data_IF_708134347837
#
_entry.id   IF_708134347837
#
_cell.length_a   1.000
_cell.length_b   1.000
_cell.length_c   1.000
_cell.angle_alpha   90.00
_cell.angle_beta   90.00
_cell.angle_gamma   90.00
#
_symmetry.space_group_name_H-M   'P 1'
#
loop_
_entity.id
_entity.type
_entity.pdbx_description
1 polymer ?
#
# COMPACT_ATOMS: atom_id res chain seq x y z
N UNK A 1 7.66 16.06 0.40
CA UNK A 1 6.30 15.55 0.93
C UNK A 1 5.81 14.01 0.66
N UNK A 2 5.52 13.32 1.38
CA UNK A 2 4.80 12.26 1.00
C UNK A 2 3.59 12.27 1.50
N UNK A 3 2.93 12.97 0.92
CA UNK A 3 0.83 12.66 1.31
C UNK A 3 0.41 11.55 1.18
N UNK A 4 0.42 10.48 2.47
CA UNK A 4 -0.30 9.36 2.61
C UNK A 4 -1.49 9.25 2.59
N UNK A 5 -2.42 8.81 2.00
CA UNK A 5 -3.53 8.04 2.44
C UNK A 5 -4.05 8.27 4.00
N UNK A 6 -3.44 8.19 4.64
CA UNK A 6 -4.00 8.42 6.37
C UNK A 6 -4.38 9.94 6.33
N UNK A 7 -4.03 10.95 5.38
CA UNK A 7 -4.74 13.09 5.57
C UNK A 7 -5.65 12.76 5.38
N UNK A 8 -6.95 11.08 4.74
CA UNK A 8 -8.01 11.65 4.60
C UNK A 8 -8.59 10.80 5.67
N UNK A 9 -7.92 9.70 6.39
CA UNK A 9 -8.95 9.47 7.52
C UNK A 9 -8.72 10.32 8.65
N UNK A 10 -10.01 10.96 9.30
CA UNK A 10 -9.79 11.97 10.32
C UNK A 10 -9.88 10.98 11.79
N UNK A 11 -8.69 11.57 12.67
CA UNK A 11 -8.62 10.93 13.94
C UNK A 11 -9.86 10.47 14.81
N UNK A 12 -10.81 11.22 14.45
CA UNK A 12 -12.20 11.07 15.30
C UNK A 12 -13.01 9.93 14.67
N UNK A 13 -12.56 9.34 13.21
CA UNK A 13 -13.59 8.47 12.39
C UNK A 13 -13.09 7.16 12.57
N UNK A 14 -11.52 6.77 12.95
CA UNK A 14 -11.28 5.54 12.87
C UNK A 14 -10.90 5.29 14.06
N UNK A 15 -10.72 3.97 14.27
CA UNK A 15 -10.25 3.42 15.98
C UNK A 15 -9.15 2.10 15.15
N UNK A 16 -8.80 1.49 16.83
CA UNK A 16 -7.97 0.62 16.06
C UNK A 16 -8.45 -0.48 15.86
N UNK A 17 -10.13 -0.61 16.42
CA UNK A 17 -10.67 -1.40 16.35
C UNK A 17 -11.20 -1.64 14.43
N UNK A 18 -11.38 -0.95 13.84
CA UNK A 18 -11.63 -0.66 12.46
C UNK A 18 -10.72 -1.33 11.71
N UNK A 19 -9.41 -1.39 12.26
CA UNK A 19 -8.03 -2.29 11.40
C UNK A 19 -7.82 -3.46 12.21
N UNK A 20 -8.96 -4.24 13.18
CA UNK A 20 -9.24 -5.22 13.32
C UNK A 20 -7.41 -5.37 14.65
N UNK A 21 -7.48 -4.24 15.24
CA UNK A 21 -6.50 -4.25 16.85
C UNK A 21 -7.44 -4.37 18.08
N UNK A 22 -6.93 -4.84 18.61
CA UNK A 22 -7.69 -4.54 20.13
C UNK A 22 -7.12 -3.48 21.02
N UNK A 23 -7.72 -2.82 21.58
CA UNK A 23 -7.56 -1.75 22.20
C UNK A 23 -7.36 -2.52 23.70
N UNK A 24 -7.62 -3.47 23.85
CA UNK A 24 -6.94 -4.19 25.44
C UNK A 24 -5.65 -4.71 25.42
N UNK A 25 -4.90 -5.03 24.19
CA UNK A 25 -3.31 -5.21 23.77
C UNK A 25 -3.32 -4.40 23.27
N UNK A 26 -2.58 -3.17 22.95
CA UNK A 26 -2.36 -2.10 22.34
C UNK A 26 -2.39 -0.78 23.47
N UNK A 27 -0.76 -0.52 23.62
CA UNK A 27 -0.43 0.25 24.69
C UNK A 27 -1.09 1.56 24.24
N UNK A 28 -1.37 2.29 22.73
CA UNK A 28 -1.18 3.39 22.14
C UNK A 28 -2.68 2.97 21.50
N UNK A 29 -3.87 3.30 21.58
CA UNK A 29 -5.20 3.71 20.69
C UNK A 29 -5.19 4.03 19.76
N UNK A 30 -4.24 4.38 19.27
CA UNK A 30 -3.33 4.90 17.70
C UNK A 30 -2.67 3.68 16.73
N UNK A 31 -2.89 3.00 17.39
CA UNK A 31 -1.50 1.55 16.56
C UNK A 31 -2.29 1.55 15.36
N UNK A 32 -3.19 1.59 14.56
CA UNK A 32 -3.60 1.75 13.21
C UNK A 32 -2.71 2.61 12.53
N UNK A 33 -3.01 3.82 13.26
CA UNK A 33 -2.24 5.42 12.61
C UNK A 33 -0.45 5.22 12.81
N UNK A 34 0.03 4.89 13.63
CA UNK A 34 1.24 5.06 14.17
C UNK A 34 2.46 3.92 13.80
N UNK A 35 1.98 2.92 13.33
CA UNK A 35 2.33 1.90 13.26
C UNK A 35 1.46 0.71 11.92
N UNK A 36 0.54 0.70 11.46
CA UNK A 36 0.04 0.14 10.58
C UNK A 36 -0.33 0.71 9.01
N UNK A 37 -0.74 2.06 8.91
CA UNK A 37 -0.73 3.06 8.24
C UNK A 37 0.69 3.56 7.56
N UNK A 38 1.08 4.22 8.60
CA UNK A 38 3.20 4.30 8.26
C UNK A 38 3.93 2.92 7.86
N UNK A 39 3.31 1.74 7.90
CA UNK A 39 4.19 0.42 7.95
C UNK A 39 3.96 0.56 5.88
N UNK A 40 2.27 0.48 5.97
CA UNK A 40 1.52 0.28 4.58
C UNK A 40 1.90 1.08 3.66
N UNK A 41 1.79 2.70 4.30
CA UNK A 41 2.36 3.57 3.50
C UNK A 41 3.87 4.14 3.14
N UNK A 42 4.92 3.11 3.44
CA UNK A 42 5.83 3.06 3.76
C UNK A 42 6.99 4.60 4.23
N UNK A 43 6.35 5.28 5.43
CA UNK A 43 6.68 6.56 6.11
C UNK A 43 7.77 6.50 6.60
N UNK A 44 7.93 5.52 7.25
CA UNK A 44 9.15 5.13 8.28
C UNK A 44 9.78 3.71 7.64
N UNK A 45 11.26 3.33 7.63
CA UNK A 45 11.44 1.96 7.43
C UNK A 45 10.72 1.10 8.39
N UNK A 46 10.75 -0.11 7.84
CA UNK A 46 9.99 -1.11 8.36
C UNK A 46 11.12 -1.77 9.66
N UNK A 47 11.98 -1.53 9.56
CA UNK A 47 13.09 -1.89 10.65
C UNK A 47 12.62 -1.23 11.53
N UNK A 48 12.81 0.20 11.78
CA UNK A 48 12.63 1.28 12.62
C UNK A 48 10.67 1.28 13.55
N UNK A 49 9.56 0.74 12.53
CA UNK A 49 8.55 0.34 12.77
C UNK A 49 8.02 -0.57 13.52
N UNK A 50 9.26 -1.91 13.18
CA UNK A 50 9.24 -3.37 13.89
C UNK A 50 9.73 -3.42 15.28
N UNK A 51 10.57 -2.59 15.54
CA UNK A 51 11.37 -1.44 16.75
C UNK A 51 10.05 -0.83 17.43
N UNK A 52 9.41 0.04 17.46
CA UNK A 52 8.91 0.88 17.99
C UNK A 52 7.30 0.03 18.28
N UNK A 53 7.35 -0.92 17.80
CA UNK A 53 5.55 -1.87 17.62
C UNK A 53 6.55 -2.50 19.16
N UNK A 54 6.76 -3.05 19.13
CA UNK A 54 7.75 -3.99 19.95
C UNK A 54 8.13 -3.41 21.43
N UNK A 55 8.74 -2.09 21.56
CA UNK A 55 9.13 -1.35 22.42
C UNK A 55 7.23 -0.86 23.10
N UNK A 56 6.62 -0.53 22.07
CA UNK A 56 4.93 -0.12 22.44
C UNK A 56 4.54 -1.08 23.29
N UNK A 57 4.91 -2.32 22.84
CA UNK A 57 3.57 -3.46 22.94
C UNK A 57 2.41 -3.49 22.27
N UNK A 58 2.58 -3.14 21.26
CA UNK A 58 1.33 -3.16 20.24
C UNK A 58 1.02 -4.43 19.88
N UNK A 59 -0.40 -4.47 19.15
CA UNK A 59 -0.89 -5.89 19.28
C UNK A 59 -0.48 -7.11 18.29
N UNK A 60 0.68 -6.46 17.10
CA UNK A 60 1.23 -7.70 16.72
C UNK A 60 2.97 -6.85 16.34
N UNK A 61 3.84 -7.92 16.12
CA UNK A 61 4.97 -7.49 15.22
C UNK A 61 5.01 -6.99 13.78
N UNK A 62 5.53 -6.06 13.22
CA UNK A 62 5.65 -5.50 12.05
C UNK A 62 6.48 -6.53 11.00
N UNK A 63 6.27 -6.70 9.69
CA UNK A 63 7.21 -7.49 9.13
C UNK A 63 8.06 -6.61 8.26
N UNK A 64 9.06 -6.80 8.22
CA UNK A 64 10.44 -6.20 7.51
C UNK A 64 10.02 -6.63 6.08
N UNK A 65 10.36 -6.05 4.71
CA UNK A 65 10.58 -5.96 3.35
C UNK A 65 11.49 -6.33 2.52
N UNK A 66 12.75 -7.09 2.83
CA UNK A 66 13.87 -6.74 2.18
C UNK A 66 13.99 -6.95 1.01
N UNK A 67 14.81 -6.17 0.03
CA UNK A 67 15.11 -6.36 -1.13
C UNK A 67 15.48 -7.83 -1.65
N UNK A 68 15.82 -8.26 -1.00
CA UNK A 68 16.37 -9.65 -1.09
C UNK A 68 15.98 -10.45 0.14
N UNK A 69 14.86 -11.50 -0.06
CA UNK A 69 13.99 -12.15 1.06
C UNK A 69 15.02 -13.05 1.85
N UNK A 70 16.44 -13.36 1.58
CA UNK A 70 17.37 -14.44 1.46
C UNK A 70 18.40 -13.31 2.89
N UNK A 71 18.57 -12.32 3.16
CA UNK A 71 19.27 -10.93 3.68
C UNK A 71 18.15 -9.57 4.05
N UNK A 72 17.55 -10.04 5.08
CA UNK A 72 17.40 -8.93 6.00
C UNK A 72 18.10 -7.85 6.68
N UNK A 73 19.42 -7.66 5.89
CA UNK A 73 20.05 -6.41 6.09
C UNK A 73 19.74 -5.57 5.05
N UNK A 74 19.22 -5.89 3.50
CA UNK A 74 19.78 -5.17 2.31
C UNK A 74 18.24 -4.27 2.84
N UNK A 75 18.12 -3.32 1.79
CA UNK A 75 17.52 -2.17 2.00
C UNK A 75 15.77 -2.70 1.68
N UNK A 76 14.75 -2.16 2.23
CA UNK A 76 13.65 -2.49 1.71
C UNK A 76 12.99 -2.08 0.80
N UNK A 77 12.19 -3.02 0.00
CA UNK A 77 11.26 -3.09 -0.96
C UNK A 77 10.43 -1.81 -1.04
N UNK A 78 10.56 -0.76 -2.08
CA UNK A 78 9.16 0.38 -1.56
C UNK A 78 8.07 -0.37 -2.88
N UNK A 79 7.60 -1.01 -2.94
CA UNK A 79 6.41 -1.90 -3.63
C UNK A 79 6.43 -3.17 -3.94
N UNK A 80 5.15 -3.80 -3.79
CA UNK A 80 4.61 -5.03 -4.12
C UNK A 80 5.00 -6.07 -5.42
N UNK A 81 5.04 -6.83 -5.32
CA UNK A 81 5.04 -7.72 -6.48
C UNK A 81 3.91 -7.43 -7.40
N UNK A 82 4.63 -7.23 -8.80
CA UNK A 82 4.25 -6.37 -9.96
C UNK A 82 3.84 -7.49 -10.70
N UNK A 83 2.50 -7.69 -11.04
CA UNK A 83 2.14 -8.84 -11.69
C UNK A 83 1.22 -8.73 -13.48
N UNK A 84 1.73 -9.61 -14.28
CA UNK A 84 1.47 -9.01 -15.72
C UNK A 84 0.18 -8.33 -15.79
N UNK A 85 0.04 -7.11 -16.86
CA UNK A 85 -0.90 -6.56 -17.13
C UNK A 85 -1.03 -5.39 -16.13
N UNK A 86 -0.68 -5.22 -14.89
CA UNK A 86 -0.39 -4.00 -13.97
C UNK A 86 0.12 -3.06 -13.88
N UNK A 87 1.11 -2.58 -15.23
CA UNK A 87 1.36 -1.39 -15.48
C UNK A 87 0.94 -0.80 -17.01
N UNK A 88 0.49 0.56 -16.84
CA UNK A 88 -0.26 1.04 -18.27
C UNK A 88 0.87 2.72 -17.85
N UNK A 89 0.80 3.12 -19.14
CA UNK A 89 1.80 4.59 -19.20
C UNK A 89 0.55 5.16 -19.88
N UNK A 90 0.50 6.70 -19.71
CA UNK A 90 -0.34 7.23 -20.80
C UNK A 90 0.49 8.85 -20.83
N UNK A 91 0.21 9.65 -21.96
CA UNK A 91 1.11 11.07 -22.07
C UNK A 91 2.28 10.89 -22.80
N UNK A 92 2.46 11.79 -23.31
CA UNK A 92 4.11 12.15 -24.52
C UNK A 92 4.18 14.24 -24.14
N UNK A 93 5.31 14.30 -24.07
CA UNK A 93 6.33 15.37 -23.82
C UNK A 93 6.35 16.08 -25.01
N UNK A 94 6.27 15.33 -26.14
CA UNK A 94 5.97 16.22 -27.45
C UNK A 94 5.13 16.64 -28.07
N UNK A 95 3.91 15.74 -26.95
CA UNK A 95 2.54 16.54 -27.69
C UNK A 95 2.02 17.72 -26.06
N UNK A 96 2.72 17.91 -25.22
CA UNK A 96 3.05 18.86 -24.57
C UNK A 96 2.06 17.78 -22.85
N UNK A 97 1.87 16.40 -23.17
CA UNK A 97 0.99 16.36 -22.12
C UNK A 97 1.79 15.08 -21.45
N UNK A 98 1.20 15.35 -19.82
CA UNK A 98 1.96 15.02 -18.67
C UNK A 98 1.88 13.23 -18.76
N UNK A 99 3.05 12.39 -18.63
CA UNK A 99 3.77 11.32 -18.56
C UNK A 99 3.34 11.09 -16.94
N UNK A 100 2.30 10.09 -17.38
CA UNK A 100 1.99 9.27 -16.29
C UNK A 100 2.35 7.51 -16.15
N UNK A 101 3.30 6.97 -15.33
CA UNK A 101 3.16 5.72 -15.15
C UNK A 101 2.34 4.92 -13.92
N UNK A 102 1.43 4.29 -14.11
CA UNK A 102 0.95 3.58 -13.11
C UNK A 102 0.76 1.91 -12.95
N UNK A 103 1.17 1.86 -11.71
CA UNK A 103 1.69 -0.05 -11.17
C UNK A 103 0.46 -0.04 -10.28
N UNK A 104 -0.44 -1.42 -10.53
CA UNK A 104 -0.78 -1.96 -9.42
C UNK A 104 0.27 -2.78 -8.80
N UNK A 105 -0.12 -2.98 -7.79
CA UNK A 105 1.42 -4.13 -6.68
C UNK A 105 0.49 -4.86 -5.58
N UNK A 106 1.09 -6.02 -5.89
CA UNK A 106 0.50 -7.15 -4.43
C UNK A 106 0.58 -6.36 -3.43
N UNK A 107 1.21 -5.23 -2.79
CA UNK A 107 0.88 -4.97 -1.46
C UNK A 107 -0.34 -4.22 -1.23
N UNK A 108 -1.45 -4.41 -2.00
CA UNK A 108 -3.01 -3.92 -1.87
C UNK A 108 -3.16 -2.43 -2.76
N UNK A 109 -1.83 -2.07 -3.18
CA UNK A 109 -2.23 -0.42 -3.81
C UNK A 109 -2.00 -0.42 -5.01
N UNK A 110 -2.65 0.87 -5.90
CA UNK A 110 -2.41 1.33 -7.39
C UNK A 110 -1.43 2.43 -6.71
N UNK A 111 -0.01 2.20 -7.51
CA UNK A 111 0.62 3.54 -7.73
C UNK A 111 1.05 4.25 -8.82
N UNK A 112 1.18 5.62 -8.35
CA UNK A 112 0.34 6.68 -10.01
C UNK A 112 2.02 7.27 -9.61
N UNK A 113 2.88 7.14 -10.55
CA UNK A 113 3.89 8.11 -10.43
C UNK A 113 4.40 9.04 -11.83
N UNK A 114 4.18 10.22 -11.67
CA UNK A 114 4.42 11.63 -12.68
C UNK A 114 5.86 11.17 -13.19
N UNK A 115 5.56 11.99 -14.29
CA UNK A 115 7.55 12.18 -14.87
C UNK A 115 7.62 13.46 -14.52
N UNK A 116 8.29 14.19 -14.15
CA UNK A 116 8.22 15.29 -13.22
C UNK A 116 9.38 16.19 -13.86
N UNK A 117 10.75 15.59 -14.20
CA UNK A 117 11.81 16.51 -14.25
C UNK A 117 12.65 15.39 -15.21
N UNK A 118 14.32 15.80 -15.75
CA UNK A 118 14.99 15.11 -16.48
C UNK A 118 15.49 14.35 -15.58
N UNK A 119 16.07 15.03 -14.21
CA UNK A 119 16.75 14.60 -13.40
C UNK A 119 16.14 13.19 -11.52
N UNK A 120 14.62 13.47 -12.01
CA UNK A 120 13.93 11.99 -11.48
C UNK A 120 12.61 11.84 -12.10
N UNK A 121 13.26 11.12 -13.26
CA UNK A 121 12.14 10.72 -14.20
C UNK A 121 10.91 10.59 -13.81
N UNK A 122 10.48 9.76 -12.43
CA UNK A 122 9.27 9.27 -12.14
C UNK A 122 9.20 9.70 -10.65
N UNK A 123 8.35 10.30 -10.33
CA UNK A 123 8.27 10.34 -8.91
C UNK A 123 7.02 10.19 -8.46
N UNK A 124 6.81 9.30 -7.23
CA UNK A 124 5.35 8.78 -7.17
C UNK A 124 4.74 10.08 -6.41
N UNK A 125 3.10 10.31 -6.94
CA UNK A 125 2.15 10.83 -6.64
C UNK A 125 1.58 10.51 -5.60
N UNK A 126 0.95 9.15 -6.17
CA UNK A 126 -0.41 8.40 -4.91
C UNK A 126 0.11 6.79 -5.18
N UNK A 127 -0.57 6.52 -4.27
CA UNK A 127 -0.68 5.02 -3.52
C UNK A 127 -1.64 4.96 -3.34
N UNK A 128 -3.42 4.54 -3.90
CA UNK A 128 -4.00 4.49 -3.57
C UNK A 128 -4.60 2.92 -3.28
N UNK A 129 -5.17 2.57 -2.27
CA UNK A 129 -5.88 1.31 -1.95
C UNK A 129 -7.60 1.35 -2.69
N UNK A 130 -7.98 0.41 -3.48
CA UNK A 130 -9.03 0.22 -3.58
C UNK A 130 -10.15 0.01 -2.67
N UNK A 131 -11.42 0.98 -2.16
CA UNK A 131 -12.08 0.36 -0.94
C UNK A 131 -12.89 -0.42 -1.58
N UNK A 132 -13.49 -0.74 -2.78
CA UNK A 132 -14.16 -1.94 -3.58
C UNK A 132 -13.58 -3.25 -3.28
N UNK A 133 -12.23 -3.12 -3.42
CA UNK A 133 -11.82 -4.67 -3.57
C UNK A 133 -12.42 -5.60 -2.24
N UNK A 134 -12.16 -7.16 -2.89
CA UNK A 134 -12.71 -8.15 -1.90
C UNK A 134 -11.92 -8.41 -1.14
N UNK A 135 -12.42 -8.94 0.23
CA UNK A 135 -11.38 -9.10 1.45
C UNK A 135 -12.20 -10.07 2.07
N UNK A 136 -11.33 -11.08 2.23
CA UNK A 136 -11.44 -12.40 2.66
C UNK A 136 -10.09 -12.84 4.31
N UNK A 137 -10.79 -13.31 4.99
CA UNK A 137 -9.40 -13.31 5.83
C UNK A 137 -8.33 -15.03 5.43
N UNK A 138 -8.12 -15.27 6.09
CA UNK A 138 -7.06 -16.56 5.74
C UNK A 138 -7.45 -17.73 6.14
N UNK A 139 -9.35 -17.55 6.69
CA UNK A 139 -10.32 -18.75 6.37
C UNK A 139 -10.68 -18.70 5.27
N UNK A 140 -10.63 -17.36 4.20
CA UNK A 140 -11.57 -17.32 3.09
C UNK A 140 -12.83 -16.75 3.99
N UNK A 141 -12.94 -16.42 5.18
CA UNK A 141 -14.15 -15.54 5.71
C UNK A 141 -14.23 -13.86 5.25
N UNK A 142 -15.60 -13.40 5.01
CA UNK A 142 -15.48 -12.07 4.39
C UNK A 142 -14.86 -10.79 5.53
N UNK A 143 -14.09 -10.11 5.37
CA UNK A 143 -13.48 -9.22 6.56
C UNK A 143 -13.20 -8.00 5.97
N UNK A 144 -12.94 -6.92 7.09
CA UNK A 144 -12.68 -5.50 6.27
C UNK A 144 -11.07 -5.33 5.90
N UNK A 145 -10.88 -3.92 5.17
CA UNK A 145 -9.66 -4.09 4.40
C UNK A 145 -8.22 -3.22 5.46
N UNK A 146 -9.05 -3.05 6.43
CA UNK A 146 -8.31 -2.37 7.75
C UNK A 146 -7.49 -3.93 8.34
N UNK A 147 -8.48 -4.99 8.52
CA UNK A 147 -8.34 -6.36 9.17
C UNK A 147 -6.83 -6.89 8.26
N UNK A 148 -7.69 -6.74 6.44
CA UNK A 148 -6.60 -7.68 5.73
C UNK A 148 -5.36 -6.77 5.75
N UNK A 149 -5.20 -5.59 5.46
CA UNK A 149 -3.86 -5.31 5.88
C UNK A 149 -2.97 -5.32 7.29
N UNK A 150 -3.86 -5.25 8.23
CA UNK A 150 -3.21 -5.85 9.22
C UNK A 150 -2.56 -7.33 9.49
N UNK A 151 -3.14 -8.18 8.68
CA UNK A 151 -2.96 -9.35 8.46
C UNK A 151 -1.80 -9.32 7.47
N UNK A 152 -1.40 -8.76 6.58
CA UNK A 152 -0.43 -8.70 5.72
C UNK A 152 0.80 -7.60 6.01
N UNK A 153 0.33 -6.76 6.96
CA UNK A 153 1.78 -6.14 7.84
C UNK A 153 2.05 -7.62 8.61
N UNK A 154 1.58 -8.37 9.04
CA UNK A 154 2.37 -9.09 10.33
C UNK A 154 3.88 -9.49 9.95
N UNK A 155 4.62 -9.88 11.37
CA UNK A 155 5.57 -10.62 10.55
C UNK A 155 4.99 -12.52 10.73
N UNK A 156 6.25 -12.78 9.86
CA UNK A 156 5.67 -14.62 9.34
C UNK A 156 4.64 -14.34 8.39
N UNK A 157 3.91 -13.62 7.77
CA UNK A 157 2.81 -13.05 6.66
C UNK A 157 4.07 -14.39 5.49
N UNK A 158 3.15 -14.95 4.56
CA UNK A 158 4.07 -15.59 3.36
C UNK A 158 4.77 -16.85 4.07
N UNK A 159 5.31 -17.46 5.23
CA UNK A 159 5.82 -18.56 6.12
C UNK A 159 4.68 -19.07 6.22
N UNK A 160 3.94 -19.03 6.94
CA UNK A 160 2.54 -19.51 7.74
C UNK A 160 0.87 -18.56 7.06
N UNK A 161 1.36 -17.97 6.59
CA UNK A 161 -0.29 -17.55 5.84
C UNK A 161 0.15 -17.46 4.55
N UNK A 162 -1.32 -18.09 3.44
CA UNK A 162 -0.98 -18.22 2.02
C UNK A 162 -1.03 -16.83 1.71
N UNK A 163 -0.11 -16.46 0.90
CA UNK A 163 0.12 -15.15 0.29
C UNK A 163 -0.88 -15.22 -0.62
N UNK A 164 -1.23 -13.62 -0.58
CA UNK A 164 -3.07 -13.24 -1.02
C UNK A 164 -2.91 -12.25 -2.22
N UNK A 165 -3.29 -12.22 -3.27
CA UNK A 165 -3.37 -11.23 -4.41
C UNK A 165 -4.26 -10.33 -3.91
N UNK A 166 -4.06 -8.95 -3.86
CA UNK A 166 -4.58 -7.91 -3.44
C UNK A 166 -5.16 -7.09 -4.64
N UNK A 167 -4.08 -6.77 -5.71
CA UNK A 167 -4.62 -5.66 -6.35
C UNK A 167 -4.26 -6.61 -8.10
N UNK A 168 -5.19 -7.54 -8.49
CA UNK A 168 -4.33 -7.90 -10.01
C UNK A 168 -5.38 -7.37 -11.44
N UNK A 169 -6.40 -6.50 -11.01
CA UNK A 169 -7.14 -6.16 -12.25
C UNK A 169 -6.66 -5.11 -13.09
N UNK A 170 -6.87 -5.22 -14.31
CA UNK A 170 -6.60 -4.42 -15.53
C UNK A 170 -6.97 -3.20 -15.17
N UNK A 171 -6.30 -2.12 -15.61
CA UNK A 171 -6.66 -0.84 -15.72
C UNK A 171 -6.03 0.17 -17.28
N UNK A 172 -7.13 0.79 -17.47
CA UNK A 172 -6.49 1.70 -18.56
C UNK A 172 -6.66 2.83 -18.34
N UNK A 173 -5.54 4.12 -19.03
CA UNK A 173 -5.32 4.99 -19.08
C UNK A 173 -6.12 6.12 -20.50
N UNK A 174 -6.60 6.76 -20.04
CA UNK A 174 -7.01 8.02 -20.87
C UNK A 174 -6.92 9.69 -21.28
N UNK A 175 -6.56 10.17 -21.92
CA UNK A 175 -6.29 11.68 -22.04
C UNK A 175 -7.02 11.64 -22.74
N UNK A 176 -7.71 13.30 -22.01
CA UNK A 176 -8.56 14.10 -23.14
C UNK A 176 -8.23 15.09 -23.86
N UNK A 177 -8.20 15.82 -24.99
CA UNK A 177 -8.09 17.14 -25.58
C UNK A 177 -7.83 18.02 -24.95
N UNK A 178 -8.05 18.14 -23.73
CA UNK A 178 -7.85 19.23 -22.75
C UNK A 178 -7.41 19.06 -21.56
N UNK A 179 -6.29 17.89 -22.08
CA UNK A 179 -5.15 17.23 -21.08
C UNK A 179 -5.08 16.98 -19.55
N UNK A 180 -6.30 16.50 -19.09
CA UNK A 180 -7.00 15.47 -18.50
C UNK A 180 -6.55 14.30 -18.33
N UNK A 181 -6.17 13.47 -17.40
CA UNK A 181 -5.78 11.94 -17.40
C UNK A 181 -6.89 11.46 -16.26
N UNK A 182 -7.72 10.62 -16.75
CA UNK A 182 -8.69 9.50 -16.34
C UNK A 182 -7.72 8.13 -16.03
N UNK A 183 -7.92 7.38 -15.01
CA UNK A 183 -7.55 5.90 -14.65
C UNK A 183 -9.12 5.03 -14.78
N UNK A 184 -8.96 4.11 -15.31
CA UNK A 184 -10.19 3.38 -15.13
C UNK A 184 -10.13 1.79 -15.04
N UNK A 185 -10.05 1.40 -14.04
CA UNK A 185 -9.47 -0.04 -13.17
C UNK A 185 -10.98 -0.73 -13.00
N UNK A 186 -10.66 -1.98 -13.45
CA UNK A 186 -11.07 -3.35 -12.75
C UNK A 186 -10.42 -4.29 -11.48
N UNK A 187 -11.56 -4.42 -10.81
CA UNK A 187 -10.64 -5.33 -9.68
C UNK A 187 -10.76 -6.56 -9.80
N UNK A 188 -9.28 -7.36 -9.84
CA UNK A 188 -9.46 -8.49 -10.56
C UNK A 188 -10.37 -9.34 -9.13
N UNK A 189 -10.80 -10.18 -9.41
CA UNK A 189 -11.69 -12.02 -8.88
C UNK A 189 -10.63 -12.22 -7.76
#
# INVERSE_FOLDING_TARGET
SKTYFIDRVADNEASNADFGISDGSAKDKLEWKNALLEWTGRARSDKAIKADAEAKGYSQSYRIRPTDPNDASKDERNLGDILDGSVASVGDKRDNRQEFLVAAANDGMVHIFRNATSNNPYDLKLSYIPAGMEREDDQGQATTLGKVLKDIARDGYGSGTPHRYMVNGGFVLRQTPDKQTFMFGAMGQ
#
